data_IF_804186072975
#
_entry.id   IF_804186072975
#
_cell.length_a   1.000
_cell.length_b   1.000
_cell.length_c   1.000
_cell.angle_alpha   90.00
_cell.angle_beta   90.00
_cell.angle_gamma   90.00
#
_symmetry.space_group_name_H-M   'P 1'
#
loop_
_entity.id
_entity.type
_entity.pdbx_description
1 polymer ?
#
# COMPACT_ATOMS: atom_id res chain seq x y z
N UNK A 1 18.06 21.03 -4.54
CA UNK A 1 16.72 21.78 -4.15
C UNK A 1 15.99 21.48 -2.93
N UNK A 2 15.84 21.48 -1.07
CA UNK A 2 15.28 21.02 -0.47
C UNK A 2 13.87 21.04 -1.32
N UNK A 3 13.22 19.79 -0.83
CA UNK A 3 11.58 19.37 -1.07
C UNK A 3 10.85 20.73 -0.74
N UNK A 4 9.59 21.24 -1.44
CA UNK A 4 9.05 22.30 -1.44
C UNK A 4 7.53 21.64 -0.47
N UNK A 5 6.81 22.49 0.15
CA UNK A 5 5.67 21.74 0.81
C UNK A 5 4.63 21.98 -0.35
N UNK A 6 3.86 20.79 -0.37
CA UNK A 6 2.57 21.07 -1.51
C UNK A 6 1.69 22.10 -1.52
N UNK A 7 1.26 23.07 -2.24
CA UNK A 7 1.17 24.33 -2.01
C UNK A 7 -0.70 23.59 -1.66
N UNK A 8 -1.45 22.71 -2.44
CA UNK A 8 -2.93 22.71 -2.95
C UNK A 8 -3.34 21.94 -0.97
N UNK A 9 -1.86 21.15 -0.62
CA UNK A 9 -2.42 20.40 0.90
C UNK A 9 -2.26 21.52 1.68
N UNK A 10 -1.82 22.54 1.95
CA UNK A 10 -1.41 24.21 2.40
C UNK A 10 -2.58 24.47 2.59
N UNK A 11 -2.97 24.91 1.91
CA UNK A 11 -4.13 25.52 1.25
C UNK A 11 -5.66 24.89 2.08
N UNK A 12 -5.66 23.48 2.30
CA UNK A 12 -6.86 22.08 2.66
C UNK A 12 -6.32 22.62 4.53
N UNK A 13 -5.55 23.49 4.95
CA UNK A 13 -5.18 23.51 6.49
C UNK A 13 -4.12 22.82 6.51
N UNK A 14 -3.89 21.85 5.92
CA UNK A 14 -2.54 20.94 6.58
C UNK A 14 -1.37 21.51 6.60
N UNK A 15 -0.64 20.68 7.50
CA UNK A 15 0.29 21.26 7.65
C UNK A 15 1.71 20.07 6.77
N UNK A 16 2.42 20.75 6.21
CA UNK A 16 3.18 20.13 5.53
C UNK A 16 4.65 20.12 5.39
N UNK A 17 5.33 19.27 6.03
CA UNK A 17 6.95 19.14 6.25
C UNK A 17 7.62 18.38 5.51
N UNK A 18 8.08 19.21 4.20
CA UNK A 18 9.35 18.37 3.71
C UNK A 18 10.41 18.11 3.87
N UNK A 19 10.53 16.85 4.17
CA UNK A 19 11.18 15.84 4.81
C UNK A 19 12.53 15.10 3.82
N UNK A 20 13.50 15.14 4.33
CA UNK A 20 14.85 14.69 3.76
C UNK A 20 15.20 13.37 4.23
N UNK A 21 14.60 11.95 3.53
CA UNK A 21 14.98 10.98 4.40
C UNK A 21 16.38 10.34 4.76
N UNK A 22 17.29 11.22 3.88
CA UNK A 22 18.82 10.72 3.57
C UNK A 22 19.54 11.85 5.13
N UNK A 23 18.70 12.44 5.87
CA UNK A 23 18.83 13.08 6.77
C UNK A 23 18.22 12.81 8.54
N UNK A 24 18.87 11.87 8.65
CA UNK A 24 18.35 11.42 10.17
C UNK A 24 17.69 12.37 11.14
N UNK A 25 18.54 12.99 11.22
CA UNK A 25 18.62 14.50 12.63
C UNK A 25 17.18 15.03 11.87
N UNK A 26 16.70 15.43 10.73
CA UNK A 26 15.63 16.32 9.83
C UNK A 26 14.39 15.19 10.18
N UNK A 27 14.53 13.82 9.55
CA UNK A 27 13.47 13.36 9.91
C UNK A 27 13.08 13.20 11.45
N UNK A 28 13.63 12.87 12.64
CA UNK A 28 13.43 12.98 13.84
C UNK A 28 13.08 13.82 14.44
N UNK A 29 13.84 15.35 13.71
CA UNK A 29 12.92 16.84 14.58
C UNK A 29 11.49 16.69 14.05
N UNK A 30 11.24 16.51 12.47
CA UNK A 30 9.73 16.32 12.20
C UNK A 30 8.65 15.65 12.83
N UNK A 31 9.51 14.62 13.41
CA UNK A 31 8.52 13.35 13.98
C UNK A 31 8.52 13.63 15.25
N UNK A 32 9.06 14.76 16.09
CA UNK A 32 8.56 15.27 17.93
C UNK A 32 7.55 15.24 18.13
N UNK A 33 6.60 15.04 18.77
CA UNK A 33 4.82 15.08 19.09
C UNK A 33 4.54 14.33 18.01
N UNK A 34 4.61 13.51 17.16
CA UNK A 34 4.11 12.92 16.48
C UNK A 34 3.50 11.62 17.00
N UNK A 35 1.76 11.26 17.18
CA UNK A 35 1.55 10.17 17.67
C UNK A 35 1.50 9.25 17.31
N UNK A 36 1.38 9.02 15.49
CA UNK A 36 1.21 8.00 14.93
C UNK A 36 1.30 8.04 13.47
N UNK A 37 2.73 7.31 12.69
CA UNK A 37 2.89 7.46 11.73
C UNK A 37 2.30 6.58 10.68
N UNK A 38 1.99 6.95 9.36
CA UNK A 38 1.86 6.04 8.70
C UNK A 38 2.79 6.17 7.56
N UNK A 39 3.40 5.61 7.22
CA UNK A 39 4.05 5.29 5.76
C UNK A 39 4.05 4.71 4.54
N UNK A 40 3.76 5.58 3.51
CA UNK A 40 3.61 5.35 1.93
C UNK A 40 4.69 5.05 0.77
N UNK A 41 5.56 5.02 1.75
CA UNK A 41 6.97 5.35 0.94
C UNK A 41 7.91 3.40 1.47
N UNK A 42 8.71 3.21 0.98
CA UNK A 42 9.43 1.96 0.80
C UNK A 42 10.63 2.11 0.75
N UNK A 43 11.51 0.94 1.18
CA UNK A 43 13.20 0.82 0.74
C UNK A 43 13.61 1.93 2.19
N UNK A 44 15.21 2.29 1.89
CA UNK A 44 15.92 3.12 2.83
C UNK A 44 15.22 4.36 3.63
N UNK A 45 14.12 4.31 2.89
CA UNK A 45 13.83 6.20 3.00
C UNK A 45 12.66 5.66 4.50
N UNK A 46 11.79 4.73 4.09
CA UNK A 46 11.18 4.15 5.25
C UNK A 46 12.00 3.18 6.29
N UNK A 47 13.34 2.95 6.60
CA UNK A 47 14.02 2.43 7.26
C UNK A 47 14.42 3.59 8.27
N UNK A 48 14.51 4.50 7.58
CA UNK A 48 15.25 5.73 8.20
C UNK A 48 13.95 6.47 8.96
N UNK A 49 12.96 6.23 8.74
CA UNK A 49 11.22 6.61 9.25
C UNK A 49 11.56 6.13 10.41
N UNK A 50 11.30 4.56 10.42
CA UNK A 50 11.03 3.85 11.62
C UNK A 50 12.29 3.91 12.82
N UNK A 51 13.79 3.84 12.43
CA UNK A 51 14.37 4.32 13.37
C UNK A 51 14.26 5.64 14.10
N UNK A 52 13.78 6.76 13.16
CA UNK A 52 13.75 7.96 13.70
C UNK A 52 12.49 8.15 14.50
N UNK A 53 11.21 7.44 14.20
CA UNK A 53 10.11 7.40 14.75
C UNK A 53 9.96 6.45 16.19
N UNK A 54 11.08 5.31 16.52
CA UNK A 54 11.39 5.02 18.06
C UNK A 54 12.45 5.75 18.53
N UNK A 55 13.32 6.69 17.98
CA UNK A 55 14.08 7.74 18.91
C UNK A 55 13.22 8.69 19.53
N UNK A 56 11.78 9.06 19.35
CA UNK A 56 11.21 10.24 19.62
C UNK A 56 9.95 9.81 19.94
N UNK A 57 9.86 8.38 20.13
CA UNK A 57 8.59 7.96 21.19
C UNK A 57 7.67 8.13 20.48
N UNK A 58 7.69 7.94 18.85
CA UNK A 58 6.52 7.47 18.31
C UNK A 58 5.51 6.44 18.94
N UNK A 59 4.31 6.58 18.98
CA UNK A 59 3.57 5.20 20.17
C UNK A 59 3.31 4.10 18.72
N UNK A 60 2.85 4.49 18.04
CA UNK A 60 2.62 3.63 16.68
C UNK A 60 3.08 4.08 15.18
N UNK A 61 3.22 3.03 14.39
CA UNK A 61 3.79 2.94 13.35
C UNK A 61 3.06 2.04 12.80
N UNK A 62 2.73 2.13 11.10
CA UNK A 62 2.31 1.99 10.08
C UNK A 62 2.72 1.69 8.95
N UNK A 63 3.83 0.19 8.67
CA UNK A 63 4.33 0.47 7.12
C UNK A 63 3.64 0.34 6.31
N UNK A 64 4.71 0.95 5.01
CA UNK A 64 4.22 0.69 3.58
C UNK A 64 3.94 -0.60 3.19
N UNK A 65 2.98 -1.76 3.92
CA UNK A 65 2.87 -2.48 3.59
C UNK A 65 1.38 -2.68 2.37
N UNK A 66 0.67 -2.39 2.63
CA UNK A 66 -0.76 -2.42 1.99
C UNK A 66 -0.86 -3.60 0.58
N UNK A 67 -0.71 -4.52 1.14
CA UNK A 67 -0.44 -5.77 -0.05
C UNK A 67 -1.35 -7.12 0.86
N UNK A 68 -1.37 -8.10 0.49
CA UNK A 68 -1.78 -9.64 0.73
C UNK A 68 -0.93 -10.28 2.07
N UNK A 69 -1.73 -10.84 2.78
CA UNK A 69 -0.64 -11.08 4.12
C UNK A 69 0.69 -11.49 4.24
N UNK A 70 1.55 -10.69 4.93
CA UNK A 70 3.23 -11.09 5.09
C UNK A 70 3.67 -12.67 5.16
N UNK A 71 3.01 -13.19 6.14
CA UNK A 71 2.62 -14.50 6.48
C UNK A 71 3.02 -15.73 5.11
N UNK A 72 1.86 -15.37 3.83
CA UNK A 72 1.75 -15.68 2.62
C UNK A 72 2.70 -15.33 1.71
N UNK A 73 3.86 -14.53 1.89
CA UNK A 73 5.02 -14.43 1.11
C UNK A 73 5.54 -15.34 0.69
N UNK A 74 6.04 -15.54 -0.63
CA UNK A 74 7.56 -16.82 -0.75
C UNK A 74 8.65 -15.75 -0.05
N UNK A 75 9.62 -17.26 0.48
CA UNK A 75 10.89 -16.89 0.78
C UNK A 75 11.89 -16.20 -0.38
N UNK A 76 11.64 -16.08 -1.67
CA UNK A 76 12.65 -14.83 -2.34
C UNK A 76 11.24 -14.44 -2.96
N UNK A 77 10.54 -13.11 -2.54
CA UNK A 77 9.88 -12.44 -3.38
C UNK A 77 10.54 -11.34 -4.22
N UNK A 78 10.17 -11.52 -5.80
CA UNK A 78 10.55 -10.54 -6.31
C UNK A 78 9.53 -9.23 -6.32
N UNK A 79 8.97 -9.04 -5.38
CA UNK A 79 8.02 -7.48 -5.24
C UNK A 79 8.35 -7.60 -4.03
N UNK A 80 8.96 -7.72 -3.59
CA UNK A 80 9.66 -7.36 -1.51
C UNK A 80 10.41 -6.23 -2.27
N UNK A 81 9.87 -4.88 -1.63
CA UNK A 81 10.85 -3.92 -1.71
C UNK A 81 11.43 -3.09 -0.53
N UNK A 82 11.64 -3.97 0.50
CA UNK A 82 12.29 -3.78 1.92
C UNK A 82 10.92 -3.87 2.47
N UNK A 83 10.01 -4.61 2.36
CA UNK A 83 8.86 -4.86 3.33
C UNK A 83 9.55 -6.01 4.13
N UNK A 84 10.01 -7.07 4.15
CA UNK A 84 10.86 -7.74 5.05
C UNK A 84 11.78 -7.30 5.98
N UNK A 85 12.74 -6.39 5.41
CA UNK A 85 13.58 -5.82 6.25
C UNK A 85 12.80 -4.56 7.08
N UNK A 86 11.57 -3.87 6.59
CA UNK A 86 10.98 -3.04 7.43
C UNK A 86 10.26 -3.65 8.59
N UNK A 87 9.69 -4.60 8.22
CA UNK A 87 8.61 -6.01 9.21
C UNK A 87 9.93 -6.38 10.59
N UNK A 88 10.68 -6.75 10.28
CA UNK A 88 11.86 -7.03 10.76
C UNK A 88 12.33 -5.96 12.18
N UNK A 89 12.32 -4.72 11.46
CA UNK A 89 12.67 -3.87 12.14
C UNK A 89 11.89 -3.51 13.04
N UNK A 90 10.87 -3.35 12.42
CA UNK A 90 9.64 -3.15 13.29
C UNK A 90 9.41 -3.73 14.70
N UNK A 91 9.63 -5.29 14.23
CA UNK A 91 9.23 -6.41 15.43
C UNK A 91 10.80 -6.02 16.55
N UNK A 92 11.59 -5.43 16.20
CA UNK A 92 12.57 -5.18 16.76
C UNK A 92 12.11 -4.08 18.11
N UNK A 93 11.65 -2.86 16.90
CA UNK A 93 11.42 -1.79 17.78
C UNK A 93 10.05 -1.71 18.54
N UNK A 94 9.43 -2.31 18.52
CA UNK A 94 7.86 -3.27 19.50
C UNK A 94 8.32 -3.35 20.80
N UNK A 95 9.56 -4.11 20.87
CA UNK A 95 10.49 -4.92 22.10
C UNK A 95 10.62 -3.61 22.84
N UNK A 96 11.10 -2.18 22.50
CA UNK A 96 11.33 -1.34 22.57
C UNK A 96 10.02 -0.25 23.20
N UNK A 97 8.66 -0.99 23.44
CA UNK A 97 7.41 -0.07 22.99
C UNK A 97 7.15 0.77 22.05
N UNK A 98 7.22 0.95 20.95
CA UNK A 98 6.84 1.43 19.52
C UNK A 98 6.21 0.14 18.74
N UNK A 99 4.32 0.36 18.99
CA UNK A 99 3.51 -0.30 18.73
C UNK A 99 3.60 -0.24 16.66
N UNK A 100 3.26 -1.10 16.31
CA UNK A 100 3.48 -1.05 14.62
C UNK A 100 1.75 -2.04 14.51
N UNK A 101 1.41 -1.61 13.08
CA UNK A 101 0.11 -2.68 12.58
C UNK A 101 0.94 -2.29 11.41
N UNK A 102 0.23 -3.59 10.72
CA UNK A 102 -0.03 -3.81 8.80
C UNK A 102 -1.29 -3.92 8.88
N UNK A 103 -1.90 -2.51 7.67
CA UNK A 103 -3.19 -3.10 7.10
C UNK A 103 -2.64 -3.88 6.02
N UNK A 104 -3.66 -5.21 5.73
CA UNK A 104 -3.40 -6.35 4.76
C UNK A 104 -4.80 -6.17 4.21
N UNK A 105 -4.64 -5.66 2.62
CA UNK A 105 -5.89 -4.91 2.15
C UNK A 105 -6.20 -5.87 0.60
N UNK A 106 -4.67 -7.23 0.21
CA UNK A 106 -4.81 -6.95 -0.90
C UNK A 106 -4.65 -6.00 -2.20
N UNK A 107 -5.11 -6.58 -3.22
CA UNK A 107 -4.97 -5.53 -4.40
C UNK A 107 -5.46 -4.34 -4.58
N UNK A 108 -5.09 -3.21 -5.05
CA UNK A 108 -5.93 -1.70 -5.17
C UNK A 108 -7.20 -2.17 -6.46
N UNK A 109 -8.10 -1.77 -6.41
CA UNK A 109 -9.20 -1.54 -7.41
C UNK A 109 -8.45 -0.68 -9.03
N UNK A 110 -8.14 0.69 -8.40
CA UNK A 110 -7.07 1.44 -8.84
C UNK A 110 -6.18 0.87 -10.15
N UNK A 111 -5.72 -0.53 -9.88
CA UNK A 111 -5.19 -1.43 -11.05
C UNK A 111 -5.58 -1.31 -12.19
N UNK A 112 -6.55 -1.69 -12.17
CA UNK A 112 -7.97 -1.54 -13.36
C UNK A 112 -8.45 -0.58 -13.62
N UNK A 113 -7.90 0.89 -13.39
CA UNK A 113 -8.74 2.31 -14.07
C UNK A 113 -7.65 2.56 -15.02
N UNK A 114 -8.58 3.05 -16.04
CA UNK A 114 -8.17 3.78 -17.29
C UNK A 114 -6.66 4.37 -17.26
N UNK A 115 -5.32 3.85 -17.51
CA UNK A 115 -3.94 4.20 -17.75
C UNK A 115 -3.43 4.17 -16.06
N UNK A 116 -3.72 2.85 -15.13
CA UNK A 116 -3.18 2.14 -14.17
C UNK A 116 -3.42 3.44 -13.23
N UNK A 117 -2.95 2.60 -12.09
CA UNK A 117 -2.08 3.57 -10.51
C UNK A 117 -1.75 4.71 -11.29
N UNK A 118 -0.82 5.02 -11.85
CA UNK A 118 -0.36 6.40 -12.29
C UNK A 118 -1.40 7.52 -12.79
N UNK A 119 -2.08 7.15 -13.62
CA UNK A 119 -3.66 7.89 -13.31
C UNK A 119 -4.02 8.17 -12.15
N UNK A 120 -3.84 8.09 -11.18
CA UNK A 120 -4.55 8.58 -9.79
C UNK A 120 -3.22 9.06 -8.85
N UNK A 121 -1.92 9.22 -9.25
CA UNK A 121 -0.98 9.23 -8.57
C UNK A 121 -0.20 8.58 -7.46
N UNK A 122 -0.36 7.06 -7.77
CA UNK A 122 -0.77 6.04 -6.97
C UNK A 122 0.38 5.21 -7.87
N UNK A 123 1.32 4.25 -6.70
CA UNK A 123 2.07 2.99 -7.15
C UNK A 123 3.41 3.74 -7.81
N UNK A 124 4.05 4.74 -7.20
CA UNK A 124 5.32 5.23 -8.04
C UNK A 124 6.37 4.21 -7.55
N UNK A 125 6.22 3.66 -6.49
CA UNK A 125 7.47 2.72 -5.91
C UNK A 125 6.90 0.89 -5.95
N UNK A 126 5.89 1.21 -7.06
CA UNK A 126 5.24 -0.68 -7.63
C UNK A 126 6.04 -0.72 -8.77
N UNK A 127 6.95 -0.25 -9.28
CA UNK A 127 7.44 -0.98 -10.59
C UNK A 127 6.36 -1.07 -12.11
N UNK A 128 5.13 -1.46 -11.55
CA UNK A 128 3.93 -2.01 -12.14
C UNK A 128 2.76 -0.65 -12.22
N UNK A 129 2.58 0.78 -12.34
CA UNK A 129 1.80 1.76 -11.99
C UNK A 129 1.22 1.98 -13.29
N UNK A 130 1.49 1.26 -14.55
CA UNK A 130 0.61 1.43 -15.58
C UNK A 130 -0.44 0.96 -15.90
N UNK A 131 -1.59 1.62 -17.00
CA UNK A 131 -2.69 0.18 -17.36
C UNK A 131 -1.98 -1.11 -18.35
N UNK A 132 -2.53 -2.19 -18.30
CA UNK A 132 -2.55 -3.09 -18.44
C UNK A 132 -1.17 -3.65 -18.08
N UNK A 133 -0.04 -3.30 -17.02
CA UNK A 133 0.66 -4.31 -15.95
C UNK A 133 1.05 -5.12 -14.89
N UNK A 134 -0.48 -5.26 -15.22
CA UNK A 134 -0.71 -6.44 -14.28
C UNK A 134 -1.73 -7.30 -14.54
N UNK A 135 -2.99 -6.99 -14.64
CA UNK A 135 -3.98 -7.80 -15.67
C UNK A 135 -4.85 -7.48 -16.83
N UNK A 136 -5.43 -6.27 -16.56
CA UNK A 136 -6.07 -5.56 -17.56
C UNK A 136 -5.16 -4.26 -18.14
N UNK A 137 -5.91 -4.22 -19.74
CA UNK A 137 -5.34 -2.86 -20.25
C UNK A 137 -6.94 -2.74 -20.82
N UNK A 138 -7.47 -1.58 -20.20
CA UNK A 138 -9.44 -1.70 -20.49
C UNK A 138 -9.04 -0.60 -21.72
N UNK A 139 -7.96 -0.19 -22.11
CA UNK A 139 -7.85 1.00 -23.94
C UNK A 139 -8.21 0.58 -24.51
N UNK A 140 -6.85 -0.84 -24.59
CA UNK A 140 -6.51 -2.21 -25.85
C UNK A 140 -7.62 -3.00 -25.72
N UNK A 141 -8.49 -3.17 -24.89
CA UNK A 141 -9.17 -4.25 -24.04
C UNK A 141 -8.23 -5.71 -24.45
N UNK A 142 -7.20 -5.79 -23.68
CA UNK A 142 -6.56 -6.85 -23.71
C UNK A 142 -5.95 -7.43 -22.03
N UNK A 143 -6.64 -8.71 -21.57
CA UNK A 143 -6.09 -9.40 -20.53
C UNK A 143 -4.89 -10.07 -20.51
N UNK A 144 -3.98 -10.01 -19.48
CA UNK A 144 -2.83 -11.08 -19.00
C UNK A 144 -3.96 -11.98 -17.68
N UNK A 145 -4.00 -12.97 -18.10
CA UNK A 145 -5.01 -14.37 -16.88
C UNK A 145 -3.47 -14.91 -16.02
N UNK A 146 -3.54 -14.78 -15.35
CA UNK A 146 -2.60 -15.85 -14.77
C UNK A 146 -3.05 -16.92 -14.46
N UNK A 147 -2.93 -18.23 -14.86
CA UNK A 147 -3.29 -19.29 -14.72
C UNK A 147 -2.07 -20.88 -13.79
N UNK A 148 -2.94 -21.30 -13.51
CA UNK A 148 -1.79 -22.82 -12.40
C UNK A 148 -1.63 -23.83 -13.74
N UNK A 149 -0.65 -24.49 -13.55
CA UNK A 149 -0.13 -25.69 -14.01
C UNK A 149 -1.84 -26.63 -14.32
N UNK A 150 -2.58 -26.64 -13.17
CA UNK A 150 -3.22 -27.76 -12.88
C UNK A 150 -4.51 -27.02 -13.73
N UNK A 151 -5.03 -26.17 -13.92
CA UNK A 151 -6.11 -25.35 -14.20
C UNK A 151 -6.54 -24.68 -13.12
N UNK A 152 -6.26 -24.80 -12.21
CA UNK A 152 -7.42 -23.82 -11.01
C UNK A 152 -7.34 -23.33 -10.88
N UNK A 153 -8.56 -22.51 -10.37
CA UNK A 153 -9.00 -21.23 -10.14
C UNK A 153 -8.10 -19.99 -9.73
N UNK A 154 -7.76 -18.90 -10.47
CA UNK A 154 -6.81 -17.86 -9.32
C UNK A 154 -8.30 -16.69 -9.20
N UNK A 155 -8.22 -16.50 -7.69
CA UNK A 155 -8.39 -15.36 -6.87
C UNK A 155 -7.48 -14.29 -6.61
N UNK A 156 -8.17 -12.92 -6.59
CA UNK A 156 -7.37 -11.99 -5.80
C UNK A 156 -8.44 -11.24 -4.91
N UNK A 157 -7.54 -10.98 -3.94
CA UNK A 157 -8.12 -10.08 -2.86
C UNK A 157 -8.52 -8.32 -3.35
N UNK A 158 -9.56 -7.82 -3.78
CA UNK A 158 -9.28 -6.40 -3.81
C UNK A 158 -10.12 -5.11 -2.91
N UNK A 159 -9.60 -3.79 -2.60
CA UNK A 159 -10.08 -2.91 -1.58
C UNK A 159 -9.38 -2.00 -2.45
N UNK A 160 -10.43 -0.37 -2.71
CA UNK A 160 -10.05 0.70 -3.28
C UNK A 160 -8.88 1.13 -2.45
N UNK A 161 -8.43 2.07 -2.39
CA UNK A 161 -7.38 2.78 -1.73
C UNK A 161 -8.05 4.13 -0.87
N UNK A 162 -9.36 4.05 -1.55
CA UNK A 162 -10.18 5.15 -0.75
C UNK A 162 -10.76 4.44 0.59
N UNK A 163 -11.03 2.99 0.41
CA UNK A 163 -11.69 2.11 1.47
C UNK A 163 -10.54 1.71 2.73
N UNK A 164 -9.26 1.67 2.13
CA UNK A 164 -8.20 1.52 2.79
C UNK A 164 -8.03 2.51 3.73
N UNK A 165 -8.19 3.81 3.34
CA UNK A 165 -7.81 5.37 4.20
C UNK A 165 -9.01 4.98 4.92
N UNK A 166 -10.33 4.70 4.41
CA UNK A 166 -11.63 4.98 5.86
C UNK A 166 -11.35 4.39 7.08
N UNK A 167 -11.04 2.55 6.26
CA UNK A 167 -10.68 1.93 7.55
C UNK A 167 -9.62 2.32 8.30
N UNK A 168 -8.25 2.75 7.97
CA UNK A 168 -7.10 3.19 8.47
C UNK A 168 -7.63 4.62 9.96
N UNK A 169 -8.40 5.27 8.99
CA UNK A 169 -8.88 6.69 9.91
C UNK A 169 -9.61 5.85 10.87
N UNK A 170 -11.06 5.01 10.60
CA UNK A 170 -11.76 4.54 11.66
C UNK A 170 -11.14 3.49 12.67
N UNK A 171 -9.81 2.74 12.07
CA UNK A 171 -8.90 2.39 13.26
C UNK A 171 -8.75 3.14 14.58
N UNK A 172 -8.19 4.48 14.28
CA UNK A 172 -8.15 5.27 15.55
C UNK A 172 -9.25 5.68 16.59
N UNK A 173 -10.14 5.14 16.20
CA UNK A 173 -11.26 5.01 17.20
C UNK A 173 -11.29 3.41 18.23
N UNK A 174 -9.91 2.87 18.23
CA UNK A 174 -10.15 1.59 18.82
C UNK A 174 -8.86 1.54 19.73
N UNK A 175 -9.24 0.89 20.54
CA UNK A 175 -9.01 1.27 21.62
C UNK A 175 -7.47 0.54 21.80
N UNK A 176 -7.11 -0.48 21.04
CA UNK A 176 -5.84 -1.62 20.95
C UNK A 176 -5.57 -1.63 19.53
N UNK A 177 -4.46 -2.07 18.74
CA UNK A 177 -4.30 -1.76 17.34
C UNK A 177 -3.59 -3.60 17.90
N UNK A 178 -3.99 -4.50 16.86
CA UNK A 178 -3.51 -5.58 16.46
C UNK A 178 -2.24 -5.48 15.82
N UNK A 179 -0.92 -6.46 15.94
CA UNK A 179 0.20 -6.43 14.43
C UNK A 179 -0.73 -6.11 13.03
N UNK A 180 -1.52 -7.04 13.05
CA UNK A 180 -2.19 -7.23 11.56
C UNK A 180 -3.67 -6.67 11.23
N UNK A 181 -4.39 -5.78 10.87
CA UNK A 181 -5.89 -6.21 10.62
C UNK A 181 -5.99 -6.39 8.81
N UNK A 182 -6.74 -7.25 8.73
CA UNK A 182 -6.93 -8.24 7.73
C UNK A 182 -8.24 -7.25 7.25
N UNK A 183 -8.18 -6.52 6.30
CA UNK A 183 -9.31 -5.84 5.79
C UNK A 183 -10.20 -6.75 5.25
N UNK A 184 -11.50 -6.29 5.24
CA UNK A 184 -13.04 -6.87 4.17
C UNK A 184 -12.71 -6.56 2.74
N UNK A 185 -11.54 -7.66 2.12
CA UNK A 185 -11.33 -7.18 0.45
C UNK A 185 -12.27 -8.46 0.10
N UNK A 186 -12.75 -7.67 -1.22
CA UNK A 186 -13.45 -8.78 -1.99
C UNK A 186 -12.75 -9.78 -2.74
N UNK A 187 -12.98 -10.83 -2.54
CA UNK A 187 -12.52 -11.89 -2.87
C UNK A 187 -13.24 -12.26 -4.16
N UNK A 188 -12.49 -12.22 -5.53
CA UNK A 188 -12.83 -12.41 -7.11
C UNK A 188 -12.23 -13.20 -7.80
N UNK A 189 -12.55 -13.59 -8.56
CA UNK A 189 -12.43 -14.78 -9.68
C UNK A 189 -11.42 -13.76 -10.85
N UNK A 190 -10.02 -14.08 -11.58
CA UNK A 190 -9.54 -13.34 -12.64
C UNK A 190 -10.51 -13.51 -13.53
N UNK A 191 -11.57 -14.34 -13.97
CA UNK A 191 -12.23 -14.07 -14.85
C UNK A 191 -13.65 -13.54 -14.68
N UNK A 192 -14.01 -13.67 -13.61
CA UNK A 192 -14.66 -12.36 -13.26
C UNK A 192 -14.84 -11.39 -13.27
N UNK A 193 -13.35 -10.70 -13.15
CA UNK A 193 -12.89 -9.59 -13.24
C UNK A 193 -12.57 -9.28 -14.81
N UNK A 194 -12.35 -9.63 -15.58
CA UNK A 194 -12.55 -9.69 -16.88
C UNK A 194 -14.06 -9.69 -17.22
N UNK A 195 -15.05 -10.31 -16.97
CA UNK A 195 -16.46 -9.91 -17.54
C UNK A 195 -16.76 -8.86 -17.01
N UNK A 196 -16.47 -8.37 -15.57
CA UNK A 196 -16.81 -6.75 -15.69
C UNK A 196 -16.49 -5.77 -16.20
N UNK A 197 -14.91 -5.92 -16.64
CA UNK A 197 -14.34 -5.09 -17.87
C UNK A 197 -14.91 -4.90 -18.89
N UNK A 198 -15.35 -6.26 -19.41
CA UNK A 198 -16.13 -6.65 -20.76
C UNK A 198 -17.45 -5.76 -20.51
N UNK A 199 -18.10 -5.99 -19.59
CA UNK A 199 -19.77 -5.16 -19.07
C UNK A 199 -19.21 -3.90 -18.96
N UNK A 200 -18.35 -3.16 -18.58
CA UNK A 200 -17.83 -1.83 -18.35
C UNK A 200 -17.61 -1.15 -20.06
N UNK A 201 -16.75 -1.99 -20.55
CA UNK A 201 -16.41 -1.55 -21.79
C UNK A 201 -17.70 -1.63 -23.01
N UNK A 202 -18.62 -2.05 -22.80
CA UNK A 202 -19.49 -1.94 -23.33
C UNK A 202 -19.65 -3.50 -24.12
N UNK A 203 -18.86 -4.60 -23.83
CA UNK A 203 -18.72 -5.98 -24.65
C UNK A 203 -19.61 -6.85 -24.05
N UNK A 204 -20.39 -7.90 -24.80
CA UNK A 204 -20.60 -9.09 -23.88
C UNK A 204 -19.77 -9.83 -23.68
N UNK A 205 -19.90 -10.42 -22.59
CA UNK A 205 -18.96 -11.38 -21.58
C UNK A 205 -18.38 -12.15 -22.74
N UNK A 206 -16.77 -12.63 -22.42
CA UNK A 206 -16.51 -13.67 -23.64
C UNK A 206 -16.24 -14.81 -22.70
N UNK A 207 -16.71 -15.37 -21.38
CA UNK A 207 -16.50 -16.02 -21.27
C UNK A 207 -15.36 -17.44 -21.19
N UNK A 208 -14.16 -17.00 -20.50
CA UNK A 208 -13.27 -18.07 -20.52
C UNK A 208 -13.19 -19.28 -19.11
#
# INVERSE_FOLDING_TARGET
>A
MPPQPSPALSARGWQVLPVDYNNQSDVRYKLVGVDTVISTISGQAQLSLIDAAAEVHVRRFVPSEFEGPPLQRPDIDPLDRGQKIALAKLQEKQQLGMEYTVFTCGVFYERFYPGGLAALQLGAGTHIPGEGQYILEMRRQTASIPCYPSGDEVYICMTSAEDVARYIVAAFDLPHWPNEFLLAAERMKIDDIVAAAEVVSGLSPTGF
#
